data_IF_856548810728
#
_entry.id   IF_856548810728
#
_cell.length_a   1.000
_cell.length_b   1.000
_cell.length_c   1.000
_cell.angle_alpha   90.00
_cell.angle_beta   90.00
_cell.angle_gamma   90.00
#
_symmetry.space_group_name_H-M   'P 1'
#
loop_
_entity.id
_entity.type
_entity.pdbx_description
1 polymer ?
#
# COMPACT_ATOMS: atom_id res chain seq x y z
N UNK A 1 -29.96 9.39 2.10
CA UNK A 1 -30.62 9.06 3.65
C UNK A 1 -30.50 8.23 4.93
N UNK A 2 -30.24 8.82 6.14
CA UNK A 2 -30.00 8.01 7.15
C UNK A 2 -31.05 6.83 7.39
N UNK A 3 -30.45 5.66 6.71
CA UNK A 3 -31.64 4.51 7.26
C UNK A 3 -31.68 3.92 8.47
N UNK A 4 -33.07 4.43 9.45
CA UNK A 4 -32.72 3.80 10.59
C UNK A 4 -32.56 2.14 11.32
N UNK A 5 -32.02 1.90 10.55
CA UNK A 5 -31.85 0.29 10.36
C UNK A 5 -29.96 -0.01 10.88
N UNK A 6 -30.10 -0.65 11.73
CA UNK A 6 -28.84 -1.17 12.51
C UNK A 6 -27.88 -1.47 11.27
N UNK A 7 -26.75 -1.15 11.34
CA UNK A 7 -25.72 -1.28 10.27
C UNK A 7 -25.23 -2.46 9.93
N UNK A 8 -25.53 -3.38 11.21
CA UNK A 8 -24.86 -4.83 10.82
C UNK A 8 -25.42 -5.74 10.01
N UNK A 9 -27.18 -5.83 10.58
CA UNK A 9 -28.07 -6.94 10.00
C UNK A 9 -28.88 -5.76 8.72
N UNK A 10 -28.66 -4.65 8.70
CA UNK A 10 -29.36 -3.83 7.58
C UNK A 10 -31.08 -4.32 7.98
N UNK A 11 -31.52 -4.57 9.13
CA UNK A 11 -33.06 -4.98 9.53
C UNK A 11 -33.61 -4.40 10.38
N UNK A 12 -33.24 -4.78 11.70
CA UNK A 12 -33.59 -4.16 12.73
C UNK A 12 -33.47 -2.61 13.12
N UNK A 13 -34.28 -1.73 14.11
CA UNK A 13 -33.77 -0.58 13.99
C UNK A 13 -32.89 -0.23 15.11
N UNK A 14 -31.57 1.03 14.60
CA UNK A 14 -30.91 1.31 15.79
C UNK A 14 -31.34 1.72 17.27
N UNK A 15 -31.08 1.01 18.24
CA UNK A 15 -31.12 1.02 19.42
C UNK A 15 -29.52 1.58 20.27
N UNK A 16 -28.93 1.20 19.23
CA UNK A 16 -27.54 1.49 20.03
C UNK A 16 -26.37 2.17 19.22
N UNK A 17 -25.62 3.02 20.33
CA UNK A 17 -24.73 3.36 19.55
C UNK A 17 -23.22 3.21 20.25
N UNK A 18 -22.35 2.43 19.48
CA UNK A 18 -20.66 2.37 20.17
C UNK A 18 -20.03 3.05 19.69
N UNK A 19 -19.59 3.53 21.00
CA UNK A 19 -18.10 4.05 20.53
C UNK A 19 -16.91 3.35 19.63
N UNK A 20 -15.94 3.54 18.61
CA UNK A 20 -14.96 2.79 17.97
C UNK A 20 -13.70 3.60 18.71
N UNK A 21 -12.53 3.13 18.16
CA UNK A 21 -11.44 3.46 17.52
C UNK A 21 -11.51 5.07 17.17
N UNK A 22 -12.19 5.17 16.32
CA UNK A 22 -12.67 6.51 15.70
C UNK A 22 -13.81 7.20 15.95
N UNK A 23 -13.65 7.85 17.28
CA UNK A 23 -14.67 8.94 17.72
C UNK A 23 -16.06 9.38 17.35
N UNK A 24 -15.50 9.94 15.57
CA UNK A 24 -16.43 10.44 14.97
C UNK A 24 -17.16 9.40 13.80
N UNK A 25 -17.23 7.96 14.01
CA UNK A 25 -17.80 7.18 13.45
C UNK A 25 -18.01 5.94 14.32
N UNK A 26 -19.03 6.45 15.39
CA UNK A 26 -19.48 4.85 16.19
C UNK A 26 -20.52 4.05 15.10
N UNK A 27 -20.42 2.73 16.40
CA UNK A 27 -21.39 2.23 15.30
C UNK A 27 -22.71 2.11 15.54
N UNK A 28 -23.36 1.97 14.67
CA UNK A 28 -25.20 2.14 14.94
C UNK A 28 -25.81 0.58 14.74
N UNK A 29 -26.40 -0.01 15.66
CA UNK A 29 -26.70 -1.51 15.78
C UNK A 29 -27.79 -1.37 16.91
N UNK A 30 -28.58 -2.73 16.33
CA UNK A 30 -29.64 -3.15 17.36
C UNK A 30 -28.70 -3.76 18.15
N UNK A 31 -30.07 -3.78 19.35
CA UNK A 31 -28.87 -4.30 20.77
C UNK A 31 -28.54 -6.35 20.37
N UNK A 32 -28.87 -6.75 19.67
CA UNK A 32 -28.45 -8.11 19.17
C UNK A 32 -27.23 -8.32 18.58
N UNK A 33 -27.22 -7.07 17.89
CA UNK A 33 -25.75 -7.04 16.88
C UNK A 33 -24.98 -6.47 17.79
N UNK A 34 -24.84 -5.91 18.23
CA UNK A 34 -24.04 -4.87 19.38
C UNK A 34 -23.19 -6.10 20.33
N UNK A 35 -24.42 -6.52 21.00
CA UNK A 35 -24.13 -7.80 21.79
C UNK A 35 -23.07 -9.07 20.77
N UNK A 36 -23.46 -8.72 19.71
CA UNK A 36 -22.42 -9.84 19.09
C UNK A 36 -21.01 -8.93 18.49
N UNK A 37 -21.18 -7.60 18.50
CA UNK A 37 -20.13 -7.28 18.05
C UNK A 37 -19.01 -7.02 19.56
N UNK A 38 -19.63 -7.19 20.18
CA UNK A 38 -18.48 -6.79 21.81
C UNK A 38 -18.03 -8.12 22.02
N UNK A 39 -18.97 -9.32 21.63
CA UNK A 39 -18.34 -10.84 22.20
C UNK A 39 -17.64 -11.42 20.80
N UNK A 40 -17.04 -10.91 19.55
CA UNK A 40 -16.60 -11.07 18.24
C UNK A 40 -17.22 -11.56 17.54
N UNK A 41 -18.38 -11.99 18.12
CA UNK A 41 -19.53 -12.97 17.42
C UNK A 41 -20.97 -12.73 16.25
N UNK A 42 -20.38 -12.02 15.19
CA UNK A 42 -20.82 -11.58 14.32
C UNK A 42 -20.81 -12.56 13.56
N UNK A 43 -22.16 -12.74 12.76
CA UNK A 43 -22.24 -13.02 11.52
C UNK A 43 -21.23 -13.03 10.67
N UNK A 44 -20.84 -13.71 9.43
CA UNK A 44 -20.18 -13.20 8.20
C UNK A 44 -20.68 -11.68 7.15
N UNK A 45 -21.93 -12.13 7.53
CA UNK A 45 -22.71 -11.02 6.49
C UNK A 45 -22.75 -9.84 7.54
N UNK A 46 -23.29 -10.10 9.27
CA UNK A 46 -23.27 -8.33 9.68
C UNK A 46 -21.97 -8.18 9.73
N UNK A 47 -20.36 -8.74 9.83
CA UNK A 47 -19.54 -8.12 9.79
C UNK A 47 -19.21 -7.40 8.15
N UNK A 48 -19.22 -8.14 7.28
CA UNK A 48 -19.55 -7.37 5.88
C UNK A 48 -20.07 -6.18 5.87
N UNK A 49 -21.35 -5.59 6.13
CA UNK A 49 -22.00 -4.62 6.35
C UNK A 49 -21.23 -3.84 7.16
N UNK A 50 -20.78 -4.11 7.94
CA UNK A 50 -20.36 -2.86 9.23
C UNK A 50 -18.98 -2.82 8.30
N UNK A 51 -17.93 -3.69 7.63
CA UNK A 51 -16.90 -3.48 7.33
C UNK A 51 -16.43 -2.37 6.16
N UNK A 52 -17.83 -2.67 4.74
CA UNK A 52 -18.18 -1.61 4.23
C UNK A 52 -18.31 -0.35 4.87
N UNK A 53 -18.85 -0.08 5.74
CA UNK A 53 -19.02 1.63 6.56
C UNK A 53 -17.63 1.74 7.04
N UNK A 54 -17.23 0.95 8.03
CA UNK A 54 -15.84 1.16 9.16
C UNK A 54 -14.61 1.17 8.77
N UNK A 55 -14.25 0.41 7.46
CA UNK A 55 -12.96 -0.87 7.37
C UNK A 55 -13.03 -1.61 8.30
N UNK A 56 -12.41 -3.06 7.82
CA UNK A 56 -12.27 -4.42 8.73
C UNK A 56 -11.00 -3.33 9.53
N UNK A 57 -10.11 -2.67 9.08
CA UNK A 57 -8.98 -2.33 9.81
C UNK A 57 -9.49 -1.38 11.28
N UNK A 58 -10.66 -1.39 11.34
CA UNK A 58 -11.15 -1.36 13.15
C UNK A 58 -11.09 -2.24 14.08
N UNK A 59 -10.68 -1.22 14.76
CA UNK A 59 -10.18 -2.72 16.07
C UNK A 59 -11.40 -4.48 16.17
N UNK A 60 -12.71 -3.64 16.48
CA UNK A 60 -13.93 -4.85 16.64
C UNK A 60 -14.13 -5.52 15.27
N UNK A 61 -13.62 -5.31 14.50
CA UNK A 61 -13.52 -5.93 13.00
C UNK A 61 -12.33 -6.19 12.31
N UNK A 62 -11.02 -6.31 13.06
CA UNK A 62 -9.81 -6.84 12.66
C UNK A 62 -9.63 -8.50 12.53
N UNK A 63 -8.50 -8.27 11.61
CA UNK A 63 -8.29 -10.01 11.45
C UNK A 63 -8.02 -10.57 12.47
N UNK A 64 -7.50 -10.15 13.82
CA UNK A 64 -7.61 -10.67 14.91
C UNK A 64 -8.50 -11.74 15.39
N UNK A 65 -9.83 -11.32 15.03
CA UNK A 65 -11.16 -11.90 15.32
C UNK A 65 -11.66 -12.43 14.37
N UNK A 66 -11.51 -11.64 13.01
CA UNK A 66 -12.31 -12.27 11.86
C UNK A 66 -11.40 -12.66 10.91
N UNK A 67 -11.74 -13.48 9.68
CA UNK A 67 -11.43 -14.03 8.76
C UNK A 67 -11.49 -13.03 7.63
N UNK A 68 -10.91 -13.36 6.27
CA UNK A 68 -11.04 -12.30 5.35
C UNK A 68 -12.51 -12.10 4.65
N UNK A 69 -13.33 -13.54 5.09
CA UNK A 69 -14.59 -13.85 4.48
C UNK A 69 -15.79 -12.97 5.90
N UNK A 70 -15.35 -12.27 7.09
CA UNK A 70 -15.97 -12.41 8.18
C UNK A 70 -16.33 -13.36 8.84
N UNK A 71 -15.97 -14.82 9.15
CA UNK A 71 -15.13 -15.98 9.71
C UNK A 71 -15.21 -15.51 11.12
N UNK A 72 -16.09 -15.51 12.87
CA UNK A 72 -15.36 -15.05 13.57
C UNK A 72 -14.33 -16.37 13.84
N UNK A 73 -13.27 -16.07 14.31
CA UNK A 73 -12.23 -17.31 15.08
C UNK A 73 -11.61 -17.27 16.02
N UNK A 74 -12.54 -16.40 17.02
CA UNK A 74 -12.23 -16.47 18.63
C UNK A 74 -13.57 -15.39 19.22
N UNK A 75 -14.69 -16.17 18.79
CA UNK A 75 -15.90 -15.65 19.62
C UNK A 75 -16.05 -16.22 20.85
N UNK A 76 -16.75 -15.40 21.94
CA UNK A 76 -16.93 -15.66 23.00
C UNK A 76 -18.32 -16.45 23.44
N UNK A 77 -18.98 -16.61 22.50
CA UNK A 77 -20.26 -17.65 22.19
C UNK A 77 -19.95 -18.42 21.17
N UNK A 78 -21.19 -19.42 21.10
CA UNK A 78 -21.12 -20.34 19.96
C UNK A 78 -21.91 -19.10 18.31
N UNK A 79 -21.72 -19.44 17.41
CA UNK A 79 -22.09 -18.79 16.30
C UNK A 79 -23.22 -19.66 15.04
N UNK A 80 -24.19 -19.60 15.07
CA UNK A 80 -25.05 -20.32 13.88
C UNK A 80 -25.11 -19.48 12.73
N UNK A 81 -23.81 -20.37 12.78
CA UNK A 81 -24.06 -19.27 10.38
C UNK A 81 -24.84 -20.45 9.77
N UNK A 82 -25.61 -19.71 9.19
CA UNK A 82 -26.59 -20.25 7.51
C UNK A 82 -26.41 -20.03 6.12
N UNK A 83 -26.69 -20.66 5.16
CA UNK A 83 -26.40 -19.79 4.22
C UNK A 83 -26.21 -18.92 3.66
N UNK A 84 -27.55 -17.81 4.44
CA UNK A 84 -28.01 -16.56 4.14
C UNK A 84 -27.07 -15.75 4.92
N UNK A 85 -26.44 -16.06 5.64
CA UNK A 85 -25.51 -15.29 6.77
C UNK A 85 -23.92 -15.42 6.05
N UNK A 86 -23.94 -15.81 5.27
CA UNK A 86 -22.59 -15.62 4.41
C UNK A 86 -22.39 -14.14 3.68
N UNK A 87 -21.05 -13.68 3.99
CA UNK A 87 -20.73 -12.47 3.14
C UNK A 87 -20.73 -12.55 1.64
N UNK A 88 -20.81 -11.89 0.97
CA UNK A 88 -20.73 -11.89 -0.66
C UNK A 88 -19.40 -12.59 -0.96
N UNK A 89 -19.23 -13.48 -2.19
CA UNK A 89 -18.10 -13.40 -2.40
C UNK A 89 -18.13 -12.88 -3.73
N UNK A 90 -16.88 -12.75 -4.22
CA UNK A 90 -16.31 -12.14 -5.49
C UNK A 90 -16.85 -12.51 -6.98
N UNK A 91 -17.18 -13.69 -6.60
CA UNK A 91 -18.36 -14.04 -7.67
C UNK A 91 -19.68 -13.73 -7.70
N UNK A 92 -20.56 -13.10 -6.85
CA UNK A 92 -21.61 -12.70 -6.12
C UNK A 92 -21.68 -11.10 -6.92
N UNK A 93 -20.50 -10.71 -6.65
CA UNK A 93 -20.77 -9.01 -6.19
C UNK A 93 -19.93 -8.44 -8.09
N UNK A 94 -18.97 -9.38 -8.50
CA UNK A 94 -18.53 -8.83 -9.73
C UNK A 94 -18.85 -8.05 -10.88
N UNK A 95 -20.09 -8.47 -11.35
CA UNK A 95 -20.77 -7.13 -12.27
C UNK A 95 -21.63 -6.83 -11.63
N UNK A 96 -21.86 -6.15 -10.54
CA UNK A 96 -22.36 -4.77 -9.76
C UNK A 96 -21.21 -3.70 -9.26
N UNK A 97 -21.34 -2.57 -9.88
CA UNK A 97 -20.29 -1.80 -9.83
C UNK A 97 -19.84 -1.33 -8.19
N UNK A 98 -20.87 -1.04 -7.73
CA UNK A 98 -21.08 -0.62 -6.34
C UNK A 98 -20.90 -1.95 -5.30
N UNK A 99 -21.74 -2.79 -5.60
CA UNK A 99 -21.31 -4.22 -4.55
C UNK A 99 -20.08 -4.48 -5.04
N UNK A 100 -19.09 -4.65 -5.92
CA UNK A 100 -17.53 -4.66 -5.97
C UNK A 100 -16.81 -3.63 -4.98
N UNK A 101 -17.47 -2.35 -5.40
CA UNK A 101 -16.79 -1.51 -4.70
C UNK A 101 -16.69 -1.64 -3.17
N UNK A 102 -18.04 -1.89 -2.53
CA UNK A 102 -18.52 -2.64 -1.04
C UNK A 102 -17.61 -3.91 -0.75
N UNK A 103 -17.32 -4.63 -1.50
CA UNK A 103 -16.80 -5.94 -1.48
C UNK A 103 -15.18 -5.25 -0.99
N UNK A 104 -14.63 -4.61 -2.15
CA UNK A 104 -13.37 -3.82 -2.65
C UNK A 104 -12.97 -3.55 -0.90
N UNK A 105 -14.00 -2.88 -0.17
CA UNK A 105 -13.41 -2.03 0.96
C UNK A 105 -13.63 -3.17 1.68
N UNK A 106 -13.98 -4.49 1.70
CA UNK A 106 -14.04 -6.09 3.08
C UNK A 106 -12.37 -6.26 3.02
N UNK A 107 -11.78 -6.13 1.87
CA UNK A 107 -10.46 -6.97 1.76
C UNK A 107 -9.01 -6.05 2.61
N UNK A 108 -8.71 -7.28 2.98
CA UNK A 108 -7.15 -6.51 3.97
C UNK A 108 -6.16 -5.62 2.71
N UNK A 109 -6.19 -6.20 1.67
CA UNK A 109 -5.43 -6.08 0.45
C UNK A 109 -6.23 -5.90 -1.08
N UNK A 110 -6.04 -4.97 -1.39
CA UNK A 110 -6.90 -4.97 -2.65
C UNK A 110 -6.44 -5.76 -3.94
N UNK A 111 -6.31 -7.04 -3.84
CA UNK A 111 -5.87 -8.09 -4.48
C UNK A 111 -6.24 -8.04 -6.26
N UNK A 112 -5.67 -8.76 -6.92
CA UNK A 112 -5.34 -8.77 -8.32
C UNK A 112 -6.30 -9.24 -9.10
N UNK A 113 -7.32 -9.97 -8.43
CA UNK A 113 -8.67 -10.54 -8.75
C UNK A 113 -9.80 -9.49 -8.74
N UNK A 114 -9.66 -8.87 -7.86
CA UNK A 114 -10.51 -7.79 -7.56
C UNK A 114 -10.30 -6.48 -8.66
N UNK A 115 -8.75 -6.29 -8.41
CA UNK A 115 -8.38 -5.12 -9.46
C UNK A 115 -9.18 -5.23 -10.95
N UNK A 116 -8.85 -6.86 -11.56
CA UNK A 116 -8.82 -7.30 -12.70
C UNK A 116 -10.54 -6.99 -12.99
N UNK A 117 -11.45 -7.61 -11.80
CA UNK A 117 -12.82 -7.34 -11.92
C UNK A 117 -13.69 -6.19 -12.07
N UNK A 118 -12.63 -4.85 -10.94
CA UNK A 118 -13.30 -3.66 -11.45
C UNK A 118 -13.23 -3.08 -13.04
N UNK A 119 -11.63 -3.34 -13.66
CA UNK A 119 -11.29 -3.19 -14.63
C UNK A 119 -12.12 -3.71 -16.24
N UNK A 120 -13.42 -4.10 -15.58
CA UNK A 120 -14.30 -4.85 -16.51
C UNK A 120 -15.56 -3.84 -16.46
N UNK A 121 -15.55 -3.05 -15.74
CA UNK A 121 -16.64 -2.00 -15.46
C UNK A 121 -16.20 -0.72 -16.29
N UNK A 122 -17.14 0.30 -16.73
CA UNK A 122 -16.99 1.28 -17.66
C UNK A 122 -15.87 2.25 -16.86
N UNK A 123 -14.79 2.66 -17.37
CA UNK A 123 -13.94 3.38 -16.47
C UNK A 123 -14.85 4.82 -16.06
N UNK A 124 -15.12 5.65 -16.60
CA UNK A 124 -16.54 6.68 -16.63
C UNK A 124 -17.15 6.79 -15.27
N UNK A 125 -17.97 5.09 -15.45
CA UNK A 125 -19.08 4.92 -14.33
C UNK A 125 -18.19 4.72 -13.14
N UNK A 126 -17.47 4.21 -12.97
CA UNK A 126 -15.68 3.49 -11.85
C UNK A 126 -15.48 4.95 -11.36
N UNK A 127 -14.95 5.96 -11.66
CA UNK A 127 -14.51 7.27 -11.57
C UNK A 127 -15.61 7.88 -10.72
N UNK A 128 -16.73 7.58 -11.25
CA UNK A 128 -17.73 8.51 -10.69
C UNK A 128 -18.11 7.87 -9.79
N UNK A 129 -18.11 6.70 -9.12
CA UNK A 129 -18.35 5.89 -7.88
C UNK A 129 -17.63 6.09 -6.98
N UNK A 130 -16.28 6.12 -7.34
CA UNK A 130 -15.15 6.40 -6.78
C UNK A 130 -14.93 7.17 -5.55
N UNK A 131 -15.19 8.13 -6.70
CA UNK A 131 -15.06 9.46 -6.83
C UNK A 131 -16.89 9.91 -5.23
N UNK A 132 -17.84 9.36 -5.17
CA UNK A 132 -19.22 9.45 -4.77
C UNK A 132 -18.76 8.74 -3.08
N UNK A 133 -17.93 7.91 -3.38
CA UNK A 133 -17.57 6.88 -2.10
C UNK A 133 -16.88 7.77 -1.81
N UNK A 134 -15.40 8.24 -2.14
CA UNK A 134 -15.03 8.85 -1.24
C UNK A 134 -15.32 10.39 -0.73
N UNK A 135 -15.65 11.01 -0.96
CA UNK A 135 -16.97 12.25 -0.38
C UNK A 135 -17.61 12.09 0.00
N UNK A 136 -18.32 10.40 0.28
CA UNK A 136 -19.41 10.44 1.22
C UNK A 136 -19.18 9.92 2.33
N UNK A 137 -18.00 9.76 2.71
CA UNK A 137 -17.91 9.07 3.88
C UNK A 137 -16.38 10.06 4.38
N UNK A 138 -16.52 10.13 5.93
CA UNK A 138 -15.05 10.71 6.41
C UNK A 138 -14.00 9.58 7.22
N UNK A 139 -14.41 8.34 6.49
CA UNK A 139 -13.29 7.03 6.85
C UNK A 139 -12.09 6.99 6.51
N UNK A 140 -11.28 7.25 6.91
CA UNK A 140 -9.52 7.46 6.66
C UNK A 140 -9.29 6.22 5.64
N UNK A 141 -10.03 4.98 5.88
CA UNK A 141 -9.38 3.65 5.15
C UNK A 141 -10.62 3.46 4.20
N UNK A 142 -11.29 3.40 4.13
CA UNK A 142 -12.58 3.53 3.09
C UNK A 142 -11.65 4.78 2.22
N UNK A 143 -11.68 5.66 2.31
CA UNK A 143 -11.29 7.24 1.44
C UNK A 143 -9.38 6.37 0.76
N UNK A 144 -9.19 5.81 1.74
CA UNK A 144 -7.65 5.32 1.01
C UNK A 144 -7.92 4.42 -0.06
N UNK A 145 -8.86 3.09 0.76
CA UNK A 145 -9.39 2.62 -0.46
C UNK A 145 -9.84 2.92 -1.99
N UNK A 146 -10.33 4.28 -1.70
CA UNK A 146 -10.88 4.50 -3.33
C UNK A 146 -9.44 5.15 -3.49
N UNK A 147 -8.44 5.33 -3.29
CA UNK A 147 -7.34 5.95 -3.56
C UNK A 147 -6.54 4.94 -4.21
N UNK A 148 -6.41 3.90 -3.74
CA UNK A 148 -5.75 2.44 -4.46
C UNK A 148 -6.58 2.31 -5.41
N UNK A 149 -7.82 2.54 -5.65
CA UNK A 149 -8.48 1.90 -6.78
C UNK A 149 -8.29 2.69 -8.18
N UNK A 150 -7.84 3.90 -7.50
CA UNK A 150 -7.82 5.03 -8.59
C UNK A 150 -6.31 5.12 -9.32
N UNK A 151 -5.73 3.90 -8.26
CA UNK A 151 -4.19 4.01 -8.53
C UNK A 151 -3.49 2.55 -9.85
N UNK A 152 -4.91 1.45 -8.69
CA UNK A 152 -4.44 0.25 -9.63
C UNK A 152 -5.34 -0.39 -11.13
N UNK A 153 -6.93 0.68 -10.62
CA UNK A 153 -7.91 0.18 -11.67
C UNK A 153 -7.81 1.17 -12.61
N UNK A 154 -7.87 2.88 -12.10
CA UNK A 154 -8.30 3.82 -12.92
C UNK A 154 -6.88 4.58 -13.87
N UNK A 155 -6.09 4.67 -13.22
CA UNK A 155 -4.65 5.60 -13.72
C UNK A 155 -5.05 6.71 -14.33
N UNK A 156 -4.60 6.94 -15.30
CA UNK A 156 -4.83 8.02 -16.09
C UNK A 156 -6.04 8.91 -16.12
N UNK A 157 -6.98 7.95 -16.16
CA UNK A 157 -8.76 8.74 -16.40
C UNK A 157 -8.69 9.23 -15.07
N UNK A 158 -8.31 9.09 -13.58
CA UNK A 158 -8.18 9.57 -12.64
C UNK A 158 -8.00 11.18 -12.60
N UNK A 159 -6.89 11.25 -13.40
CA UNK A 159 -5.74 12.49 -13.84
C UNK A 159 -6.22 13.86 -13.11
N UNK A 160 -7.50 13.96 -13.63
CA UNK A 160 -8.37 15.42 -13.32
C UNK A 160 -8.95 15.27 -11.76
N UNK A 161 -8.93 14.35 -11.11
CA UNK A 161 -9.47 13.95 -9.81
C UNK A 161 -8.65 14.05 -9.44
N UNK A 162 -7.02 13.73 -9.39
CA UNK A 162 -6.18 13.42 -8.35
C UNK A 162 -5.03 14.89 -8.12
N UNK A 163 -5.31 15.51 -9.64
CA UNK A 163 -5.19 17.11 -9.24
C UNK A 163 -5.84 17.52 -8.45
N UNK A 164 -6.84 17.53 -8.37
CA UNK A 164 -7.96 18.08 -7.39
C UNK A 164 -7.71 18.41 -6.26
N UNK A 165 -7.41 16.64 -5.84
CA UNK A 165 -7.06 16.32 -4.35
C UNK A 165 -5.69 16.76 -4.13
N UNK A 166 -4.51 17.20 -4.65
CA UNK A 166 -3.95 17.81 -4.37
C UNK A 166 -3.73 19.54 -4.45
N UNK A 167 -4.70 20.33 -4.57
CA UNK A 167 -4.67 21.68 -4.87
C UNK A 167 -5.93 21.64 -3.57
N UNK A 168 -6.56 20.32 -2.90
CA UNK A 168 -7.14 20.48 -2.02
C UNK A 168 -6.75 19.50 -0.85
N UNK A 169 -5.28 19.66 -0.80
CA UNK A 169 -4.09 18.75 -0.18
C UNK A 169 -4.08 18.41 1.39
N UNK A 170 -4.87 16.90 2.14
CA UNK A 170 -4.88 16.40 3.39
C UNK A 170 -3.83 16.05 3.42
N UNK A 171 -3.02 16.47 4.41
CA UNK A 171 -1.19 15.58 4.85
C UNK A 171 -1.88 14.22 5.51
N UNK A 172 -3.04 13.87 6.34
CA UNK A 172 -3.51 12.41 6.03
C UNK A 172 -3.53 11.39 5.33
N UNK A 173 -3.56 12.13 3.63
CA UNK A 173 -3.66 10.78 2.42
C UNK A 173 -2.40 11.00 2.34
N UNK A 174 -1.03 11.51 1.97
CA UNK A 174 0.34 11.69 1.90
C UNK A 174 0.51 10.04 0.87
N UNK A 175 0.27 9.12 1.93
CA UNK A 175 0.66 7.64 0.82
C UNK A 175 -0.44 7.47 0.57
N UNK A 176 -1.65 7.62 0.68
CA UNK A 176 -2.61 6.89 -0.51
C UNK A 176 -2.81 6.76 -1.78
N UNK A 177 -2.47 8.71 -1.88
CA UNK A 177 -2.61 9.84 -3.05
C UNK A 177 -1.40 9.88 -3.72
N UNK A 178 -0.52 9.56 -2.89
CA UNK A 178 1.17 9.27 -3.68
C UNK A 178 1.08 8.17 -4.56
N UNK A 179 0.85 6.73 -4.17
CA UNK A 179 0.08 5.62 -5.19
C UNK A 179 -0.96 6.33 -6.45
N UNK A 180 -2.33 6.75 -6.41
CA UNK A 180 -2.80 7.34 -7.16
C UNK A 180 -1.68 8.22 -8.15
N UNK A 181 -1.15 9.22 -7.66
CA UNK A 181 -0.19 10.01 -8.34
C UNK A 181 0.31 9.46 -9.29
N UNK A 182 1.24 8.47 -8.85
CA UNK A 182 1.97 7.85 -9.40
C UNK A 182 1.97 7.31 -10.91
N UNK A 183 0.30 6.62 -10.74
CA UNK A 183 -0.55 6.06 -11.98
C UNK A 183 -1.01 6.59 -12.51
N UNK A 184 -1.40 8.32 -12.43
CA UNK A 184 -2.86 9.12 -12.77
C UNK A 184 -1.66 10.16 -13.41
N UNK A 185 -0.99 10.84 -13.54
CA UNK A 185 -0.25 12.18 -12.97
C UNK A 185 0.94 11.58 -14.25
N UNK A 186 1.59 12.61 -15.13
CA UNK A 186 3.06 12.52 -15.65
C UNK A 186 4.14 12.17 -14.73
N UNK A 187 5.09 11.90 -14.64
CA UNK A 187 5.87 11.58 -13.74
C UNK A 187 6.48 12.95 -12.78
N UNK A 188 7.29 14.05 -14.15
CA UNK A 188 7.85 15.33 -13.34
C UNK A 188 6.57 15.77 -12.63
N UNK A 189 5.19 16.27 -12.60
CA UNK A 189 4.07 16.89 -12.51
C UNK A 189 4.07 16.04 -10.87
N UNK A 190 4.07 14.40 -11.17
CA UNK A 190 4.13 13.70 -9.57
C UNK A 190 4.95 13.68 -8.53
N UNK A 191 6.20 14.08 -9.11
CA UNK A 191 7.25 13.85 -8.40
C UNK A 191 7.29 15.19 -7.35
N UNK A 192 7.04 16.11 -8.27
CA UNK A 192 7.07 17.24 -7.69
C UNK A 192 6.26 18.08 -6.66
N UNK A 193 5.16 17.23 -6.85
CA UNK A 193 3.96 17.44 -6.03
C UNK A 193 4.74 16.57 -4.49
N UNK A 194 4.99 15.35 -4.74
CA UNK A 194 5.78 14.56 -3.45
C UNK A 194 7.06 14.80 -2.64
N UNK A 195 7.97 15.50 -3.30
CA UNK A 195 9.11 16.15 -3.24
C UNK A 195 8.95 17.15 -2.33
N UNK A 196 7.61 18.07 -2.54
CA UNK A 196 7.35 19.08 -2.13
C UNK A 196 6.74 18.85 -0.46
N UNK A 197 5.97 17.75 -0.70
CA UNK A 197 5.67 17.11 0.88
C UNK A 197 6.57 16.36 1.45
N UNK A 198 7.88 15.71 0.97
CA UNK A 198 8.86 15.05 1.81
C UNK A 198 10.00 16.37 2.13
N UNK A 199 9.62 17.49 1.93
CA UNK A 199 10.85 18.46 2.37
C UNK A 199 10.36 18.71 3.73
N UNK A 200 9.45 18.96 4.83
CA UNK A 200 9.08 18.86 5.93
C UNK A 200 9.67 17.78 6.89
N UNK A 201 9.66 16.37 6.20
CA UNK A 201 9.50 15.67 6.86
C UNK A 201 11.05 15.27 8.06
N UNK A 202 11.16 14.68 9.41
CA UNK A 202 11.86 14.76 9.57
C UNK A 202 13.31 13.38 8.68
N UNK A 203 14.06 13.89 9.23
CA UNK A 203 15.63 12.79 9.08
C UNK A 203 15.39 11.78 9.20
N UNK A 204 14.67 11.48 10.37
CA UNK A 204 14.53 9.92 10.69
C UNK A 204 13.66 8.91 10.27
N UNK A 205 12.42 10.18 9.65
CA UNK A 205 10.90 9.41 9.38
C UNK A 205 11.41 9.58 7.59
N UNK A 206 11.80 10.22 7.08
CA UNK A 206 12.53 10.61 5.75
C UNK A 206 12.94 9.47 5.00
N UNK A 207 13.50 8.42 5.11
CA UNK A 207 13.22 7.58 4.28
C UNK A 207 12.37 6.59 4.33
N UNK A 208 11.81 6.19 5.29
CA UNK A 208 10.06 5.39 5.09
C UNK A 208 9.37 6.26 4.52
N UNK A 209 8.93 7.40 4.55
CA UNK A 209 8.20 8.46 3.57
C UNK A 209 8.14 8.31 2.47
N UNK A 210 9.72 8.81 1.71
CA UNK A 210 10.27 8.66 0.90
C UNK A 210 9.98 6.86 -0.22
N UNK A 211 9.85 5.95 0.52
CA UNK A 211 10.49 4.50 0.14
C UNK A 211 8.58 4.76 -0.48
N UNK A 212 7.95 4.76 0.61
CA UNK A 212 6.20 4.88 0.55
C UNK A 212 5.32 5.72 -0.53
N UNK A 213 5.80 7.19 -0.60
CA UNK A 213 5.81 7.41 -1.67
C UNK A 213 5.84 7.36 -2.89
N UNK A 214 7.54 6.87 -3.56
CA UNK A 214 7.96 7.21 -4.82
C UNK A 214 8.31 5.74 -5.02
N UNK A 215 8.33 4.72 -4.80
CA UNK A 215 8.72 3.84 -4.89
C UNK A 215 7.64 3.36 -6.54
N UNK A 216 6.37 3.71 -6.50
CA UNK A 216 5.38 3.71 -7.53
C UNK A 216 6.10 4.31 -8.74
N UNK A 217 6.64 5.10 -8.82
CA UNK A 217 7.23 6.52 -9.98
C UNK A 217 8.52 5.43 -10.32
N UNK A 218 9.23 4.92 -10.17
CA UNK A 218 10.36 3.86 -10.36
C UNK A 218 10.98 5.41 -11.83
N UNK A 219 11.48 6.13 -10.73
CA UNK A 219 12.35 7.09 -11.92
C UNK A 219 13.66 7.63 -11.36
N UNK A 220 14.48 7.50 -12.45
CA UNK A 220 15.87 8.12 -11.96
C UNK A 220 16.23 9.30 -11.68
N UNK A 221 15.01 9.92 -11.86
CA UNK A 221 15.24 11.24 -10.84
C UNK A 221 14.99 11.21 -9.65
N UNK A 222 14.65 10.36 -9.22
CA UNK A 222 14.27 9.68 -7.64
C UNK A 222 15.99 9.34 -7.36
N UNK A 223 16.90 8.49 -7.98
CA UNK A 223 18.19 8.27 -7.59
C UNK A 223 18.90 9.79 -7.67
N UNK A 224 18.57 10.76 -8.32
CA UNK A 224 19.49 11.69 -8.10
C UNK A 224 19.03 12.52 -6.94
N UNK A 225 17.55 12.42 -6.65
CA UNK A 225 17.39 13.28 -5.02
C UNK A 225 17.95 12.25 -4.57
N UNK A 226 17.63 11.29 -4.09
CA UNK A 226 18.22 10.52 -2.77
C UNK A 226 19.52 10.87 -2.35
N UNK A 227 20.70 11.12 -3.94
CA UNK A 227 21.82 11.43 -3.64
C UNK A 227 22.59 12.58 -3.47
N UNK A 228 21.14 13.54 -3.25
CA UNK A 228 21.33 15.21 -3.43
C UNK A 228 20.16 15.11 -1.65
N UNK A 229 19.63 14.36 -0.67
CA UNK A 229 18.60 14.21 0.16
C UNK A 229 19.68 13.49 1.45
N UNK A 230 19.85 12.19 1.13
CA UNK A 230 20.70 11.40 2.19
C UNK A 230 21.84 11.74 2.26
N UNK A 231 21.51 12.03 4.00
CA UNK A 231 22.94 12.75 4.98
C UNK A 231 22.89 11.22 5.69
N UNK A 232 22.44 10.55 5.96
CA UNK A 232 22.28 8.98 7.14
C UNK A 232 21.70 7.69 6.32
N UNK A 233 22.42 7.01 6.39
CA UNK A 233 22.10 5.55 5.76
C UNK A 233 20.68 4.65 6.42
N UNK A 234 19.89 4.44 5.50
CA UNK A 234 18.59 3.48 6.43
C UNK A 234 18.50 2.88 4.80
N UNK A 235 18.18 1.51 5.44
CA UNK A 235 17.95 0.31 4.60
C UNK A 235 16.40 0.75 3.51
N UNK A 236 15.38 1.91 3.98
CA UNK A 236 14.80 2.11 2.57
C UNK A 236 15.03 2.73 1.31
N UNK A 237 16.13 3.33 1.36
CA UNK A 237 17.02 4.24 0.46
C UNK A 237 17.28 3.31 -0.59
N UNK A 238 18.07 1.94 -0.08
CA UNK A 238 18.29 0.77 -0.44
C UNK A 238 17.24 0.45 -1.69
N UNK A 239 15.74 0.08 -0.81
CA UNK A 239 15.01 -0.44 -1.20
C UNK A 239 14.49 0.64 -2.09
N UNK A 240 13.96 2.11 -2.28
CA UNK A 240 13.37 2.80 -3.26
C UNK A 240 14.39 3.03 -3.86
N UNK A 241 15.76 2.86 -4.02
CA UNK A 241 16.64 2.87 -5.41
C UNK A 241 16.96 1.51 -5.59
N UNK A 242 16.30 0.76 -5.54
CA UNK A 242 16.31 -0.37 -6.46
C UNK A 242 14.54 -0.68 -6.98
N UNK A 243 14.05 -0.01 -7.16
CA UNK A 243 13.31 -0.38 -8.07
C UNK A 243 13.08 1.03 -9.26
N UNK A 244 13.99 1.87 -9.00
CA UNK A 244 14.25 3.29 -9.96
C UNK A 244 15.11 3.03 -10.47
N UNK A 245 15.18 1.98 -11.50
CA UNK A 245 16.03 1.39 -12.56
C UNK A 245 17.34 1.98 -12.01
N UNK A 246 17.93 1.20 -11.01
CA UNK A 246 19.41 1.30 -11.05
C UNK A 246 20.44 0.96 -11.88
N UNK A 247 21.48 1.72 -12.08
CA UNK A 247 22.56 1.45 -13.20
C UNK A 247 23.79 0.90 -12.57
N UNK A 248 24.56 0.35 -13.26
CA UNK A 248 25.85 -0.22 -12.63
C UNK A 248 26.98 1.11 -12.73
N UNK A 249 27.01 1.80 -13.27
CA UNK A 249 27.95 3.22 -13.42
C UNK A 249 27.40 4.15 -12.13
N UNK A 250 25.88 4.05 -11.66
CA UNK A 250 25.29 4.61 -10.71
C UNK A 250 25.93 4.08 -9.41
N UNK A 251 25.96 2.31 -9.61
CA UNK A 251 26.38 2.00 -7.84
C UNK A 251 28.09 2.10 -8.07
N UNK A 252 28.71 1.88 -8.88
CA UNK A 252 30.10 1.95 -8.86
C UNK A 252 30.90 3.43 -8.30
N UNK A 253 29.61 4.75 -8.91
CA UNK A 253 29.44 6.28 -8.14
C UNK A 253 29.36 5.97 -6.90
N UNK A 254 28.29 5.54 -6.64
CA UNK A 254 27.84 5.27 -5.11
C UNK A 254 28.97 4.45 -4.32
N UNK A 255 29.48 3.85 -4.63
CA UNK A 255 30.84 2.91 -3.86
C UNK A 255 31.87 3.51 -3.50
N UNK A 256 32.19 4.50 -4.91
CA UNK A 256 33.07 5.52 -4.98
C UNK A 256 33.30 6.57 -3.84
N UNK A 257 32.11 7.43 -3.91
CA UNK A 257 31.68 8.33 -2.59
C UNK A 257 31.47 7.96 -1.42
N UNK A 258 31.53 6.92 -0.98
CA UNK A 258 31.85 5.90 0.35
C UNK A 258 30.46 6.53 1.25
N UNK A 259 30.21 6.45 2.17
CA UNK A 259 29.27 6.21 2.85
C UNK A 259 28.25 7.70 3.08
N UNK A 260 27.08 7.88 3.30
CA UNK A 260 26.15 6.76 3.49
C UNK A 260 25.91 6.14 1.90
N UNK A 261 26.34 6.79 0.49
CA UNK A 261 25.33 6.26 -0.57
C UNK A 261 26.35 4.89 -0.57
N UNK A 262 27.40 4.53 -0.40
CA UNK A 262 28.03 3.22 -1.02
C UNK A 262 27.24 1.71 0.09
N UNK A 263 26.64 2.44 1.09
CA UNK A 263 26.12 1.07 1.73
C UNK A 263 24.48 1.19 1.07
N UNK A 264 23.99 2.16 0.22
CA UNK A 264 22.64 1.91 -0.52
C UNK A 264 22.87 1.50 -1.72
N UNK A 265 23.93 1.68 -1.76
CA UNK A 265 24.51 0.70 -3.58
C UNK A 265 24.33 -0.77 -2.98
N UNK A 266 25.19 -0.79 -1.94
CA UNK A 266 24.86 -2.30 -1.67
C UNK A 266 23.78 -2.62 -1.27
N UNK A 267 22.85 -2.61 -0.32
CA UNK A 267 21.84 -2.74 -0.57
C UNK A 267 20.47 -2.46 -1.86
N UNK A 268 21.05 -1.96 -2.60
CA UNK A 268 20.19 -1.78 -4.35
C UNK A 268 20.32 -2.68 -4.80
N UNK A 269 21.73 -3.40 -5.11
CA UNK A 269 22.15 -4.79 -5.45
C UNK A 269 21.51 -5.68 -4.74
N UNK A 270 21.68 -5.98 -3.58
CA UNK A 270 21.23 -6.90 -2.83
C UNK A 270 19.50 -7.04 -2.80
N UNK A 271 18.76 -6.20 -2.60
CA UNK A 271 17.43 -6.14 -3.04
C UNK A 271 16.95 -6.68 -4.35
N UNK A 272 17.57 -6.49 -5.43
CA UNK A 272 17.94 -7.36 -6.67
C UNK A 272 17.31 -8.96 -6.53
N UNK A 273 18.03 -9.69 -5.55
CA UNK A 273 17.85 -11.08 -5.72
C UNK A 273 16.28 -11.35 -4.72
N UNK A 274 15.58 -12.12 -5.60
CA UNK A 274 14.63 -13.24 -5.35
C UNK A 274 14.52 -13.50 -4.05
N UNK A 275 13.38 -13.16 -3.02
CA UNK A 275 13.73 -13.56 -1.97
C UNK A 275 14.12 -12.69 -0.83
N UNK A 276 14.43 -11.65 -1.32
CA UNK A 276 15.81 -10.77 -0.31
C UNK A 276 14.59 -9.98 -0.44
N UNK A 277 14.02 -8.95 -1.06
CA UNK A 277 13.47 -8.14 -0.87
C UNK A 277 12.15 -8.35 -0.07
N UNK A 278 11.28 -6.98 -0.28
CA UNK A 278 10.21 -7.29 0.68
C UNK A 278 8.99 -7.31 -0.91
N UNK A 279 7.94 -7.54 -0.21
CA UNK A 279 6.84 -7.74 -1.58
C UNK A 279 6.60 -6.44 -2.42
N UNK A 280 7.04 -5.42 -1.87
CA UNK A 280 6.91 -3.90 -2.60
C UNK A 280 7.90 -3.89 -3.61
N UNK A 281 9.06 -4.31 -3.40
CA UNK A 281 10.52 -4.87 -3.95
C UNK A 281 10.54 -5.81 -5.15
N UNK A 282 9.86 -6.82 -4.41
CA UNK A 282 9.73 -8.24 -5.58
C UNK A 282 8.51 -8.03 -6.60
N UNK A 283 7.47 -7.16 -6.49
CA UNK A 283 6.64 -7.10 -7.22
C UNK A 283 7.02 -6.81 -8.96
N UNK A 284 8.52 -5.96 -8.66
CA UNK A 284 8.77 -5.35 -10.15
C UNK A 284 10.24 -6.29 -10.37
N UNK A 285 10.40 -7.12 -9.43
CA UNK A 285 11.57 -8.28 -10.20
C UNK A 285 13.36 -7.27 -10.75
N UNK A 286 13.49 -6.56 -10.25
CA UNK A 286 14.37 -4.96 -10.02
C UNK A 286 15.68 -5.87 -11.01
N UNK A 287 16.57 -5.22 -11.75
CA UNK A 287 17.95 -5.15 -11.37
C UNK A 287 18.70 -4.60 -11.98
N UNK A 288 19.65 -4.46 -11.55
CA UNK A 288 20.87 -3.66 -12.38
C UNK A 288 20.95 -3.65 -13.75
N UNK A 289 21.09 -2.01 -14.00
CA UNK A 289 21.60 -2.03 -15.76
C UNK A 289 22.53 -1.96 -16.24
N UNK A 290 22.98 -2.22 -17.17
CA UNK A 290 23.85 -1.71 -17.97
C UNK A 290 25.57 -2.45 -17.35
N UNK A 291 25.15 -3.18 -16.60
CA UNK A 291 26.54 -4.09 -16.03
C UNK A 291 27.44 -4.74 -17.23
N UNK A 292 28.77 -4.68 -16.79
CA UNK A 292 29.95 -5.31 -17.36
C UNK A 292 30.16 -6.07 -15.88
N UNK A 293 30.12 -7.65 -16.70
CA UNK A 293 30.20 -8.36 -15.79
C UNK A 293 31.54 -9.14 -14.91
N UNK A 294 32.74 -8.26 -16.00
CA UNK A 294 34.19 -8.27 -15.98
C UNK A 294 34.37 -7.83 -15.07
N UNK A 295 34.26 -7.03 -14.11
CA UNK A 295 34.53 -5.71 -13.25
C UNK A 295 34.05 -5.79 -12.19
N UNK A 296 32.88 -6.79 -12.01
CA UNK A 296 31.43 -6.98 -10.59
C UNK A 296 32.41 -7.60 -9.62
N UNK A 297 33.27 -8.59 -10.20
CA UNK A 297 33.98 -9.36 -8.77
C UNK A 297 35.35 -8.81 -7.87
N UNK A 298 35.47 -7.54 -9.22
CA UNK A 298 37.09 -6.96 -8.88
C UNK A 298 36.54 -5.63 -7.88
N UNK A 299 35.70 -4.72 -8.59
CA UNK A 299 35.03 -3.40 -7.95
C UNK A 299 34.70 -3.87 -6.85
N UNK A 300 33.83 -5.15 -6.11
CA UNK A 300 33.13 -5.16 -4.99
C UNK A 300 34.14 -5.94 -3.64
N UNK A 301 35.19 -6.73 -4.55
CA UNK A 301 36.24 -7.20 -3.22
C UNK A 301 36.88 -6.15 -3.00
N UNK A 302 37.51 -4.91 -4.32
CA UNK A 302 37.86 -4.01 -3.21
C UNK A 302 37.16 -2.72 -2.87
N UNK A 303 36.13 -2.55 -2.92
CA UNK A 303 35.19 -1.93 -2.02
C UNK A 303 35.38 -2.74 -0.34
N UNK A 304 34.70 -4.01 -0.17
CA UNK A 304 34.99 -5.05 0.62
C UNK A 304 36.03 -4.79 1.64
N UNK A 305 37.72 -4.84 1.02
CA UNK A 305 38.60 -4.30 1.34
C UNK A 305 39.11 -2.94 2.39
N UNK A 306 38.23 -1.75 1.58
CA UNK A 306 38.09 -0.86 2.02
C UNK A 306 37.05 -0.32 3.19
N UNK A 307 36.11 -0.36 3.36
CA UNK A 307 35.35 -0.46 3.64
C UNK A 307 34.82 -2.45 4.75
N UNK A 308 36.36 -3.17 5.64
CA UNK A 308 35.43 -4.09 6.22
C UNK A 308 35.11 -4.52 6.76
N UNK A 309 34.21 -4.03 7.92
CA UNK A 309 32.63 -4.37 8.14
C UNK A 309 32.12 -5.35 8.12
N UNK A 310 31.79 -5.84 9.36
CA UNK A 310 31.02 -7.20 9.12
C UNK A 310 30.03 -7.19 7.80
N UNK A 311 29.00 -5.55 8.20
CA UNK A 311 27.79 -6.11 7.35
C UNK A 311 27.96 -5.67 5.41
N UNK A 312 29.22 -5.18 5.67
CA UNK A 312 29.78 -4.65 4.06
C UNK A 312 30.45 -6.06 3.32
N UNK A 313 30.98 -6.71 4.16
CA UNK A 313 31.30 -8.27 3.32
C UNK A 313 30.57 -9.41 3.70
N UNK A 314 29.07 -9.05 4.07
CA UNK A 314 28.49 -10.14 4.22
C UNK A 314 27.62 -9.63 2.91
N UNK A 315 27.37 -8.22 2.73
CA UNK A 315 26.37 -8.07 1.40
C UNK A 315 27.17 -8.25 -0.06
N UNK A 316 28.49 -7.58 0.26
CA UNK A 316 29.38 -7.90 -0.86
C UNK A 316 29.06 -9.97 -1.62
N UNK A 317 29.27 -10.88 -0.28
CA UNK A 317 29.64 -12.25 -0.52
C UNK A 317 28.27 -12.41 -0.84
N UNK A 318 26.82 -12.07 -0.75
CA UNK A 318 25.27 -12.23 -1.26
C UNK A 318 25.48 -11.96 -2.50
N UNK A 319 26.07 -10.72 -2.87
CA UNK A 319 25.85 -9.55 -4.20
C UNK A 319 26.59 -10.79 -5.22
N UNK A 320 27.88 -11.54 -4.71
CA UNK A 320 28.87 -12.44 -5.78
C UNK A 320 28.08 -13.57 -5.66
N UNK A 321 27.65 -13.91 -4.99
CA UNK A 321 26.95 -15.61 -5.37
C UNK A 321 25.55 -15.47 -5.67
N UNK A 322 25.17 -14.51 -5.92
CA UNK A 322 23.71 -14.02 -6.79
C UNK A 322 23.83 -13.35 -8.19
N UNK A 323 24.97 -13.34 -8.83
CA UNK A 323 25.60 -11.99 -9.54
C UNK A 323 24.53 -11.93 -11.22
N UNK A 324 24.18 -13.30 -11.38
CA UNK A 324 23.57 -14.12 -12.49
C UNK A 324 22.12 -13.32 -12.58
N UNK A 325 21.30 -13.56 -11.17
CA UNK A 325 20.00 -12.84 -11.14
C UNK A 325 20.11 -10.89 -11.07
N UNK A 326 21.11 -10.67 -10.65
CA UNK A 326 21.15 -9.20 -10.03
C UNK A 326 21.76 -8.79 -11.23
N UNK A 327 22.15 -9.13 -12.15
CA UNK A 327 23.06 -8.11 -13.74
C UNK A 327 22.64 -9.13 -14.76
N UNK A 328 21.99 -9.95 -15.30
CA UNK A 328 21.65 -10.53 -16.27
C UNK A 328 20.13 -10.80 -16.26
#
# INVERSE_FOLDING_TARGET
>A
MMTGLCEACQRNEINMIEACDDPNQPYKLCNQCHDRLLKYSLRPIEWYNLAVVHSPNKFSLHDDFYGEDGDACQPEEDIVVTKKDKAPALGDVRNDLESLLDFSITRWFLEGDVINALKKHDTHKTLSSVKARFYGTENYEVKSRMLEVAADVLGISASGWVRKLWEDYDEEFLYPISWATASSLPAEEGLNNIFGKLKPVSEKELPLAAFTCLYRFRSIIILDWIESTCTIFNDHWGRLATVCFPTWERMKSWLNKGRPLSLIALDTMANCVKGYGDMYVEQFSPRILGTDKDEVDQILNDYSQKDGVPRVKMKVARIVENKQEIFE
#
